data_IF_923091662401
#
_entry.id   IF_923091662401
#
_cell.length_a   1.000
_cell.length_b   1.000
_cell.length_c   1.000
_cell.angle_alpha   90.00
_cell.angle_beta   90.00
_cell.angle_gamma   90.00
#
_symmetry.space_group_name_H-M   'P 1'
#
loop_
_entity.id
_entity.type
_entity.pdbx_description
1 polymer ?
#
# COMPACT_ATOMS: atom_id res chain seq x y z
N UNK A 1 2.95 -21.44 -45.70
CA UNK A 1 2.97 -20.10 -45.33
C UNK A 1 4.09 -19.13 -44.40
N UNK A 2 3.99 -20.11 -43.67
CA UNK A 2 5.41 -19.61 -42.21
C UNK A 2 6.63 -19.66 -43.15
N UNK A 3 7.59 -20.48 -43.85
CA UNK A 3 8.39 -20.50 -44.84
C UNK A 3 8.73 -19.19 -45.49
N UNK A 4 7.50 -18.41 -45.94
CA UNK A 4 7.66 -17.20 -46.79
C UNK A 4 7.85 -16.05 -45.99
N UNK A 5 7.20 -16.06 -44.78
CA UNK A 5 7.71 -15.07 -43.64
C UNK A 5 9.11 -15.00 -43.06
N UNK A 6 9.63 -16.46 -42.60
CA UNK A 6 10.90 -16.34 -42.13
C UNK A 6 12.06 -16.04 -43.46
N UNK A 7 11.97 -16.03 -44.82
CA UNK A 7 12.73 -15.62 -45.86
C UNK A 7 12.50 -14.42 -45.87
N UNK A 8 11.48 -13.56 -45.58
CA UNK A 8 11.08 -11.95 -45.99
C UNK A 8 12.06 -11.40 -44.68
N UNK A 9 11.58 -12.08 -43.21
CA UNK A 9 12.19 -11.32 -42.34
C UNK A 9 13.84 -11.38 -42.16
N UNK A 10 14.39 -12.67 -42.96
CA UNK A 10 16.08 -12.26 -43.19
C UNK A 10 16.16 -11.96 -43.77
N UNK A 11 15.88 -11.34 -45.33
CA UNK A 11 16.15 -10.71 -46.34
C UNK A 11 15.94 -8.89 -45.97
N UNK A 12 15.07 -8.89 -45.36
CA UNK A 12 14.63 -6.84 -44.48
C UNK A 12 15.22 -7.44 -43.01
N UNK A 13 16.27 -7.95 -42.46
CA UNK A 13 16.35 -7.92 -41.42
C UNK A 13 16.83 -6.46 -40.30
N UNK A 14 17.03 -5.45 -41.27
CA UNK A 14 17.07 -4.42 -40.60
C UNK A 14 15.53 -3.47 -40.75
N UNK A 15 15.20 -3.76 -42.02
CA UNK A 15 14.04 -3.12 -41.40
C UNK A 15 13.04 -3.40 -40.39
N UNK A 16 13.17 -5.30 -39.95
CA UNK A 16 12.77 -5.81 -39.52
C UNK A 16 12.62 -5.61 -37.62
N UNK A 17 14.24 -4.62 -37.90
CA UNK A 17 14.48 -4.71 -36.42
C UNK A 17 14.30 -3.74 -36.14
N UNK A 18 14.17 -2.50 -37.37
CA UNK A 18 13.67 -0.93 -37.10
C UNK A 18 12.64 -0.89 -36.63
N UNK A 19 11.29 -1.34 -37.16
CA UNK A 19 10.33 -1.76 -36.93
C UNK A 19 9.86 -1.85 -35.55
N UNK A 20 10.77 -2.80 -34.78
CA UNK A 20 10.17 -3.83 -33.80
C UNK A 20 11.11 -2.48 -32.49
N UNK A 21 12.22 -1.46 -33.01
CA UNK A 21 12.70 -0.63 -31.89
C UNK A 21 11.32 0.52 -31.87
N UNK A 22 10.66 0.54 -33.20
CA UNK A 22 10.00 1.96 -32.75
C UNK A 22 8.71 1.13 -32.59
N UNK A 23 8.20 0.08 -32.34
CA UNK A 23 6.82 -0.62 -31.91
C UNK A 23 7.43 -0.64 -30.01
N UNK A 24 8.85 -0.89 -29.66
CA UNK A 24 9.26 -0.67 -28.36
C UNK A 24 8.80 0.49 -27.86
N UNK A 25 9.63 1.58 -28.70
CA UNK A 25 9.41 2.88 -28.09
C UNK A 25 8.29 3.41 -27.79
N UNK A 26 7.57 3.15 -29.05
CA UNK A 26 5.87 3.44 -28.99
C UNK A 26 5.24 2.92 -27.81
N UNK A 27 5.17 1.72 -27.85
CA UNK A 27 4.65 0.93 -26.22
C UNK A 27 5.31 1.78 -25.03
N UNK A 28 6.72 1.82 -24.84
CA UNK A 28 7.61 2.56 -23.41
C UNK A 28 6.47 4.01 -23.83
N UNK A 29 6.44 4.81 -24.68
CA UNK A 29 5.98 6.05 -24.56
C UNK A 29 4.65 6.17 -23.92
N UNK A 30 4.03 4.72 -24.38
CA UNK A 30 2.73 4.55 -24.29
C UNK A 30 2.82 4.14 -22.92
N UNK A 31 2.79 3.54 -22.31
CA UNK A 31 3.60 2.99 -20.22
C UNK A 31 3.26 5.08 -19.53
N UNK A 32 3.88 5.58 -20.01
CA UNK A 32 3.82 6.83 -19.11
C UNK A 32 3.05 7.63 -19.30
N UNK A 33 1.68 7.45 -20.52
CA UNK A 33 0.38 7.89 -20.47
C UNK A 33 -0.26 7.17 -20.03
N UNK A 34 -0.34 6.30 -19.86
CA UNK A 34 -1.36 5.06 -19.00
C UNK A 34 -1.23 4.96 -17.89
N UNK A 35 -0.32 5.45 -17.08
CA UNK A 35 -0.01 5.46 -15.56
C UNK A 35 0.42 4.39 -14.82
N UNK A 36 1.11 4.44 -13.94
CA UNK A 36 1.48 3.34 -12.94
C UNK A 36 0.34 2.53 -12.47
N UNK A 37 -0.83 2.50 -12.81
CA UNK A 37 -1.91 1.28 -12.37
C UNK A 37 -1.80 -0.09 -12.26
N UNK A 38 -0.67 -0.35 -12.11
CA UNK A 38 -0.84 -1.52 -11.29
C UNK A 38 -1.01 -1.97 -10.58
N UNK A 39 -2.42 -1.99 -10.07
CA UNK A 39 -2.82 -2.80 -8.77
C UNK A 39 -3.07 -4.43 -8.53
N UNK A 40 -2.15 -4.78 -7.72
CA UNK A 40 -2.12 -5.73 -7.72
C UNK A 40 -3.05 -6.26 -6.80
N UNK A 41 -4.45 -5.77 -7.29
CA UNK A 41 -5.60 -6.63 -7.05
C UNK A 41 -5.61 -7.83 -7.55
N UNK A 42 -5.50 -8.98 -6.62
CA UNK A 42 -5.45 -10.17 -6.80
C UNK A 42 -6.84 -10.91 -7.08
N UNK A 43 -7.91 -9.91 -7.57
CA UNK A 43 -9.33 -10.21 -7.82
C UNK A 43 -9.81 -11.30 -8.17
N UNK A 44 -9.26 -12.74 -8.16
CA UNK A 44 -10.44 -13.81 -8.46
C UNK A 44 -11.65 -13.84 -8.24
N UNK A 45 -12.43 -12.77 -9.46
CA UNK A 45 -14.04 -12.57 -9.57
C UNK A 45 -14.88 -13.99 -8.69
N UNK A 46 -14.20 -15.04 -8.95
CA UNK A 46 -14.83 -16.61 -9.00
C UNK A 46 -14.42 -17.59 -7.67
N UNK A 47 -13.97 -16.39 -6.87
CA UNK A 47 -13.53 -17.64 -5.47
C UNK A 47 -14.38 -17.28 -4.12
N UNK A 48 -14.57 -18.16 -3.35
CA UNK A 48 -15.39 -18.25 -1.84
C UNK A 48 -15.20 -16.96 -1.37
N UNK A 49 -13.73 -17.50 -0.99
CA UNK A 49 -13.03 -16.41 -0.06
C UNK A 49 -13.04 -14.69 -0.50
N UNK A 50 -13.36 -14.35 -2.13
CA UNK A 50 -13.71 -13.14 -2.50
C UNK A 50 -15.15 -12.41 -2.25
N UNK A 51 -15.81 -13.72 -2.08
CA UNK A 51 -17.60 -13.21 -1.10
C UNK A 51 -17.67 -13.11 -0.03
N UNK A 52 -16.66 -13.89 0.53
CA UNK A 52 -16.60 -13.67 1.97
C UNK A 52 -15.60 -12.14 2.57
N UNK A 53 -14.72 -11.59 1.89
CA UNK A 53 -14.26 -10.08 2.08
C UNK A 53 -15.44 -9.09 1.88
N UNK A 54 -16.06 -9.10 0.65
CA UNK A 54 -17.23 -8.68 0.47
C UNK A 54 -18.23 -8.70 1.47
N UNK A 55 -18.43 -9.68 2.23
CA UNK A 55 -19.89 -9.61 3.20
C UNK A 55 -19.39 -8.99 4.67
N UNK A 56 -17.74 -9.11 4.88
CA UNK A 56 -16.72 -8.52 5.54
C UNK A 56 -16.99 -7.09 5.91
N UNK A 57 -16.61 -6.18 4.31
CA UNK A 57 -16.92 -5.29 3.67
C UNK A 57 -18.24 -4.14 4.12
N UNK A 58 -19.43 -4.91 4.17
CA UNK A 58 -20.54 -4.80 3.93
C UNK A 58 -21.30 -4.95 5.96
N UNK A 59 -20.40 -5.57 6.19
CA UNK A 59 -20.78 -5.79 7.79
C UNK A 59 -20.34 -5.22 8.30
N UNK A 60 -18.91 -4.62 8.55
CA UNK A 60 -18.20 -4.74 9.48
C UNK A 60 -17.12 -3.00 8.83
N UNK A 61 -17.73 -2.56 7.50
CA UNK A 61 -17.12 -1.37 6.80
C UNK A 61 -15.52 -1.79 6.58
N UNK A 62 -15.57 -1.36 5.52
CA UNK A 62 -13.93 -1.67 5.17
C UNK A 62 -12.84 -0.97 5.50
N UNK A 63 -13.15 -0.13 6.48
CA UNK A 63 -11.87 -0.23 7.48
C UNK A 63 -10.99 -1.06 8.24
N UNK A 64 -11.14 -2.19 8.32
CA UNK A 64 -10.13 -3.49 8.23
C UNK A 64 -9.87 -4.51 7.04
N UNK A 65 -10.47 -4.02 6.18
CA UNK A 65 -9.62 -4.38 4.74
C UNK A 65 -9.38 -3.72 4.06
N UNK A 66 -8.80 -2.14 4.51
CA UNK A 66 -7.48 -1.63 3.86
C UNK A 66 -6.14 -1.88 4.35
N UNK A 67 -4.70 -1.72 3.82
CA UNK A 67 -3.95 -1.89 4.17
C UNK A 67 -3.61 -1.58 5.98
N UNK A 68 -3.21 -2.02 6.72
CA UNK A 68 -2.88 -1.74 8.06
C UNK A 68 -1.29 -1.98 8.17
N UNK A 69 -0.65 -0.66 9.04
CA UNK A 69 0.64 -0.95 9.54
C UNK A 69 0.83 -0.60 10.88
N UNK A 70 1.77 -1.01 11.98
CA UNK A 70 1.97 -0.98 13.29
C UNK A 70 3.07 -0.29 13.65
N UNK A 71 3.27 1.35 14.27
CA UNK A 71 4.23 1.90 14.88
C UNK A 71 4.52 1.50 15.90
N UNK A 72 5.57 1.02 16.10
CA UNK A 72 6.79 0.41 17.27
C UNK A 72 6.70 1.18 18.49
N UNK A 73 6.63 1.86 19.64
CA UNK A 73 7.64 2.28 20.45
C UNK A 73 8.08 1.43 21.46
N UNK A 74 9.28 2.08 21.98
CA UNK A 74 9.91 1.28 23.28
C UNK A 74 10.85 2.19 23.94
N UNK A 75 10.70 1.98 25.27
CA UNK A 75 11.26 3.08 26.67
C UNK A 75 11.77 2.03 27.23
N UNK A 76 13.34 2.59 27.54
CA UNK A 76 14.12 1.18 28.55
C UNK A 76 13.66 1.76 29.48
N UNK A 77 13.08 2.53 30.27
CA UNK A 77 12.57 2.60 31.51
C UNK A 77 11.13 2.95 31.78
N UNK A 78 9.91 2.71 30.82
CA UNK A 78 8.80 2.72 30.45
C UNK A 78 8.44 4.16 30.43
N UNK A 79 6.90 4.19 29.53
CA UNK A 79 6.39 5.31 29.42
C UNK A 79 6.11 6.54 30.52
N UNK A 80 7.05 7.67 30.51
CA UNK A 80 6.12 8.63 31.84
C UNK A 80 5.20 9.43 30.92
N UNK A 81 4.63 9.96 32.00
CA UNK A 81 3.31 11.11 31.23
C UNK A 81 3.50 12.20 30.32
N UNK A 82 4.16 12.71 30.16
CA UNK A 82 5.35 13.72 29.51
C UNK A 82 5.40 12.59 27.74
N UNK A 83 5.79 11.65 28.29
CA UNK A 83 6.26 11.00 26.68
C UNK A 83 5.08 10.02 26.36
N UNK A 84 4.01 9.96 27.46
CA UNK A 84 2.79 9.61 26.85
C UNK A 84 1.59 10.56 26.23
N UNK A 85 2.15 11.70 26.52
CA UNK A 85 1.33 13.34 26.62
C UNK A 85 1.75 13.57 25.00
N UNK A 86 3.22 13.56 24.69
CA UNK A 86 3.40 13.84 23.52
C UNK A 86 3.42 12.57 22.20
N UNK A 87 3.19 11.34 23.20
CA UNK A 87 2.78 10.11 21.47
C UNK A 87 1.26 10.79 21.27
N UNK A 88 0.62 10.51 22.46
CA UNK A 88 -0.59 10.93 21.99
C UNK A 88 -0.88 11.81 21.22
N UNK A 89 -0.35 13.26 21.53
CA UNK A 89 -0.60 14.01 20.34
C UNK A 89 0.05 13.48 19.49
N UNK A 90 1.22 13.30 18.80
CA UNK A 90 1.59 13.14 17.74
C UNK A 90 0.55 11.90 16.68
N UNK A 91 0.00 10.79 17.66
CA UNK A 91 -0.69 10.11 16.97
C UNK A 91 -2.23 10.88 16.43
N UNK A 92 -2.69 11.81 17.40
CA UNK A 92 -3.74 12.74 16.96
C UNK A 92 -3.53 13.39 15.87
N UNK A 93 -2.72 13.79 16.13
CA UNK A 93 -2.17 14.71 14.40
C UNK A 93 -2.24 13.84 13.04
N UNK A 94 -1.62 12.24 13.46
CA UNK A 94 -2.20 11.44 12.16
C UNK A 94 -3.65 11.34 11.86
N UNK A 95 -4.18 10.63 13.39
CA UNK A 95 -5.41 10.24 13.21
C UNK A 95 -6.56 11.45 12.59
N UNK A 96 -5.90 12.44 12.80
CA UNK A 96 -6.54 13.79 11.95
C UNK A 96 -7.10 13.94 10.50
N UNK A 97 -6.08 12.75 10.24
CA UNK A 97 -6.11 12.83 8.42
C UNK A 97 -7.26 12.02 7.96
N UNK A 98 -7.89 12.29 6.85
CA UNK A 98 -8.83 11.73 6.07
C UNK A 98 -8.66 9.87 5.74
N UNK A 99 -7.17 10.18 5.33
CA UNK A 99 -6.53 8.95 4.64
C UNK A 99 -6.56 7.77 5.63
N UNK A 100 -6.65 8.27 6.67
CA UNK A 100 -5.85 6.89 7.73
C UNK A 100 -6.53 6.88 9.68
N UNK A 101 -6.49 6.33 9.54
CA UNK A 101 -7.16 6.04 11.14
C UNK A 101 -5.57 5.72 12.17
N UNK A 102 -5.85 6.18 12.84
CA UNK A 102 -4.64 5.55 14.08
C UNK A 102 -5.29 4.95 15.46
N UNK A 103 -5.19 4.05 16.16
CA UNK A 103 -5.73 3.99 17.04
C UNK A 103 -4.72 4.07 18.10
N UNK A 104 -4.02 4.92 18.91
CA UNK A 104 -3.36 5.48 20.26
C UNK A 104 -3.50 4.10 21.28
N UNK A 105 -2.04 3.20 21.49
CA UNK A 105 -1.56 2.92 22.33
C UNK A 105 -1.78 3.35 24.23
N UNK A 106 -1.99 4.54 23.91
CA UNK A 106 -2.49 4.73 25.45
C UNK A 106 -4.21 5.77 25.43
N UNK A 107 -4.92 5.17 24.35
CA UNK A 107 -6.28 5.31 24.06
C UNK A 107 -7.27 4.90 24.98
N UNK A 108 -7.99 4.48 25.16
CA UNK A 108 -8.98 3.66 25.76
C UNK A 108 -8.87 2.45 24.43
N UNK A 109 -9.44 2.65 23.27
CA UNK A 109 -9.11 1.28 22.01
C UNK A 109 -8.00 0.97 22.32
N UNK A 110 -6.89 1.56 22.59
CA UNK A 110 -5.85 0.83 22.15
C UNK A 110 -4.98 0.22 24.07
N UNK A 111 -5.39 0.00 24.73
CA UNK A 111 -5.43 -0.32 26.15
C UNK A 111 -4.73 -1.63 26.20
N UNK A 112 -4.56 -2.30 25.38
CA UNK A 112 -4.57 -3.64 25.28
C UNK A 112 -2.52 -3.42 24.38
N UNK A 113 -2.13 -2.26 23.75
CA UNK A 113 -1.34 -2.15 22.84
C UNK A 113 -0.28 -1.87 23.83
N UNK A 114 0.02 -1.55 25.08
CA UNK A 114 0.49 -1.69 25.64
C UNK A 114 1.41 -2.61 26.39
N UNK A 115 3.22 -3.13 26.51
CA UNK A 115 3.45 -4.57 27.27
C UNK A 115 3.19 -4.62 28.25
N UNK A 116 3.04 -6.06 28.93
CA UNK A 116 2.94 -5.76 30.69
C UNK A 116 4.01 -4.83 31.55
N UNK A 117 5.28 -4.44 30.56
CA UNK A 117 5.92 -4.03 31.62
C UNK A 117 6.21 -2.34 31.27
N UNK A 118 5.71 -1.96 30.29
CA UNK A 118 5.21 -0.76 30.34
C UNK A 118 6.33 0.13 29.24
N UNK A 119 7.23 -1.26 28.54
CA UNK A 119 8.55 -0.32 27.87
C UNK A 119 8.24 -0.44 26.53
N UNK A 120 7.21 -1.12 25.77
CA UNK A 120 6.88 -1.06 24.60
C UNK A 120 5.55 -0.91 24.57
N UNK A 121 5.09 -0.11 23.34
CA UNK A 121 3.88 0.32 22.63
C UNK A 121 3.60 0.14 21.99
N UNK A 122 3.03 -0.31 21.36
CA UNK A 122 2.35 -0.25 19.79
C UNK A 122 0.61 0.49 19.33
N UNK A 123 1.01 1.49 17.82
CA UNK A 123 -0.09 2.06 17.33
C UNK A 123 -0.57 1.35 16.29
N UNK A 124 -2.12 1.40 16.02
CA UNK A 124 -2.24 0.14 15.05
C UNK A 124 -2.64 1.68 13.74
N UNK A 125 -2.01 1.58 12.63
CA UNK A 125 -2.54 2.40 11.29
C UNK A 125 -3.23 1.53 10.61
N UNK A 126 -4.47 2.31 10.07
CA UNK A 126 -5.27 1.53 8.65
C UNK A 126 -5.47 2.54 8.28
N UNK A 127 -4.78 2.44 6.56
CA UNK A 127 -5.33 3.06 5.69
C UNK A 127 -6.81 3.36 4.96
N UNK A 128 -7.17 3.97 4.13
CA UNK A 128 -7.89 3.82 3.31
C UNK A 128 -7.92 2.87 2.33
N UNK A 129 -8.97 2.18 2.07
CA UNK A 129 -8.57 1.18 0.83
C UNK A 129 -8.33 1.21 -0.48
N UNK A 130 -8.51 2.65 -0.80
CA UNK A 130 -8.27 3.15 -2.02
C UNK A 130 -6.38 3.36 -2.64
N UNK A 131 -5.79 2.89 -1.21
CA UNK A 131 -4.52 3.27 -1.39
C UNK A 131 -3.31 1.92 -2.42
N UNK A 132 -3.77 1.80 -3.49
CA UNK A 132 -3.07 0.67 -4.01
C UNK A 132 -2.21 0.66 -4.82
N UNK A 133 -1.27 1.94 -4.67
CA UNK A 133 -0.10 2.37 -5.05
C UNK A 133 1.23 2.39 -4.25
N UNK A 134 2.01 1.65 -4.13
CA UNK A 134 3.11 1.26 -3.66
C UNK A 134 3.55 2.33 -3.41
N UNK A 135 3.90 3.83 -4.66
CA UNK A 135 4.68 4.92 -4.34
C UNK A 135 3.89 5.72 -3.54
N UNK A 136 2.57 5.24 -3.42
CA UNK A 136 1.23 6.65 -2.52
C UNK A 136 1.73 6.04 -1.30
N UNK A 137 1.71 4.66 -0.92
CA UNK A 137 2.11 3.99 0.32
C UNK A 137 3.50 4.76 1.24
N UNK A 138 4.60 4.70 0.01
CA UNK A 138 5.79 5.22 0.32
C UNK A 138 5.85 6.50 0.93
N UNK A 139 5.20 7.62 -0.02
CA UNK A 139 5.22 8.78 0.30
C UNK A 139 4.38 9.03 1.38
N UNK A 140 3.84 8.81 1.85
CA UNK A 140 3.17 8.31 3.41
C UNK A 140 3.90 7.98 4.27
N UNK A 141 5.08 7.12 4.26
CA UNK A 141 5.65 6.65 4.67
C UNK A 141 6.43 7.08 5.21
N UNK A 142 7.29 8.44 4.03
CA UNK A 142 7.97 8.95 4.15
C UNK A 142 7.85 10.46 5.09
N UNK A 143 6.62 10.81 4.43
CA UNK A 143 6.07 12.14 5.20
C UNK A 143 5.67 11.53 6.66
N UNK A 144 5.45 10.57 7.14
CA UNK A 144 5.16 10.02 8.63
C UNK A 144 6.30 10.42 9.71
N UNK A 145 7.82 9.81 8.56
CA UNK A 145 9.21 9.98 9.56
C UNK A 145 9.46 11.34 9.45
N UNK A 146 8.97 12.40 8.40
CA UNK A 146 9.64 14.27 8.42
C UNK A 146 9.19 14.97 10.12
#
# INVERSE_FOLDING_TARGET
MLKKIGVIAHAHRRVVVVIWLAVIIALAAGVGVFGNSFSLQFNLPNVESAQGFELLEQRFGGEESGRSGTIVVRSAGGFDDTQQAALNEYFAVLDARPDMRVVSPFSDEGARQVSPRGTIAFATVSFAADINAVEEFLSIYEEMKA
#
